data_IF_822719526098
#
_entry.id   IF_822719526098
#
_cell.length_a   1.000
_cell.length_b   1.000
_cell.length_c   1.000
_cell.angle_alpha   90.00
_cell.angle_beta   90.00
_cell.angle_gamma   90.00
#
_symmetry.space_group_name_H-M   'P 1'
#
loop_
_entity.id
_entity.type
_entity.pdbx_description
1 polymer ?
#
# COMPACT_ATOMS: atom_id res chain seq x y z
N UNK A 1 19.01 2.73 -16.96
CA UNK A 1 18.47 1.37 -17.50
C UNK A 1 19.85 0.47 -16.76
N UNK A 2 21.11 1.02 -17.01
CA UNK A 2 22.22 -0.14 -16.90
C UNK A 2 21.89 -1.18 -16.07
N UNK A 3 21.76 -0.09 -14.78
CA UNK A 3 22.09 -1.11 -13.54
C UNK A 3 20.55 -2.16 -13.48
N UNK A 4 19.92 -2.38 -14.15
CA UNK A 4 18.58 -3.15 -13.95
C UNK A 4 19.21 -4.27 -14.91
N UNK A 5 19.68 -3.87 -16.22
CA UNK A 5 20.26 -4.72 -16.61
C UNK A 5 21.03 -5.77 -16.54
N UNK A 6 22.15 -5.30 -15.58
CA UNK A 6 23.54 -5.87 -15.32
C UNK A 6 23.16 -6.15 -13.88
N UNK A 7 22.13 -6.32 -13.44
CA UNK A 7 21.79 -6.50 -12.11
C UNK A 7 21.73 -7.95 -11.82
N UNK A 8 22.68 -9.14 -10.80
CA UNK A 8 22.80 -10.47 -10.91
C UNK A 8 21.16 -10.31 -10.27
N UNK A 9 20.19 -10.03 -9.64
CA UNK A 9 18.83 -10.22 -8.93
C UNK A 9 17.95 -8.98 -8.85
N UNK A 10 16.58 -8.97 -9.46
CA UNK A 10 15.95 -7.83 -9.67
C UNK A 10 14.79 -8.40 -8.31
N UNK A 11 14.54 -7.56 -7.43
CA UNK A 11 13.34 -7.74 -6.16
C UNK A 11 12.32 -7.00 -6.33
N UNK A 12 11.41 -7.15 -6.49
CA UNK A 12 10.13 -6.37 -6.89
C UNK A 12 8.91 -6.45 -5.97
N UNK A 13 8.68 -5.46 -5.48
CA UNK A 13 8.02 -5.56 -4.08
C UNK A 13 6.59 -6.35 -3.88
N UNK A 14 6.21 -6.38 -5.75
CA UNK A 14 4.33 -7.45 -6.35
C UNK A 14 5.07 -7.81 -7.36
N UNK A 15 3.86 -8.88 -7.98
CA UNK A 15 3.29 -8.76 -9.04
C UNK A 15 3.26 -7.55 -10.28
N UNK A 16 2.15 -7.05 -9.74
CA UNK A 16 1.89 -5.52 -10.43
C UNK A 16 3.12 -5.09 -10.42
N UNK A 17 4.02 -4.48 -9.33
CA UNK A 17 5.33 -3.67 -9.62
C UNK A 17 6.07 -4.11 -11.08
N UNK A 18 6.37 -5.74 -11.01
CA UNK A 18 7.10 -6.65 -12.28
C UNK A 18 6.49 -6.37 -13.21
N UNK A 19 5.04 -6.30 -13.47
CA UNK A 19 4.54 -6.04 -14.64
C UNK A 19 4.75 -4.48 -14.79
N UNK A 20 4.27 -3.93 -14.48
CA UNK A 20 4.99 -2.51 -14.29
C UNK A 20 5.50 -2.26 -15.07
N UNK A 21 6.86 -2.86 -14.90
CA UNK A 21 8.68 -2.58 -15.69
C UNK A 21 8.89 -2.98 -16.44
N UNK A 22 7.82 -4.58 -17.24
CA UNK A 22 7.94 -4.85 -17.75
C UNK A 22 7.71 -4.27 -18.99
N UNK A 23 6.25 -3.66 -18.96
CA UNK A 23 5.59 -2.94 -19.89
C UNK A 23 6.62 -2.05 -19.80
N UNK A 24 7.27 -1.47 -19.53
CA UNK A 24 8.25 -0.41 -19.66
C UNK A 24 9.69 -0.39 -20.36
N UNK A 25 10.42 -1.59 -20.12
CA UNK A 25 11.63 -2.53 -20.34
C UNK A 25 11.55 -3.85 -20.18
N UNK A 26 10.94 -4.39 -21.89
CA UNK A 26 11.00 -5.97 -21.84
C UNK A 26 11.93 -6.87 -21.22
N UNK A 27 13.05 -6.33 -21.82
CA UNK A 27 14.65 -7.08 -21.79
C UNK A 27 14.62 -7.52 -20.19
N UNK A 28 13.98 -7.02 -19.22
CA UNK A 28 14.12 -7.45 -18.06
C UNK A 28 13.43 -8.58 -17.90
N UNK A 29 12.55 -9.28 -18.49
CA UNK A 29 12.13 -10.52 -18.78
C UNK A 29 12.77 -11.68 -18.57
N UNK A 30 13.50 -11.79 -18.90
CA UNK A 30 15.19 -12.63 -18.72
C UNK A 30 15.75 -12.89 -17.73
N UNK A 31 15.63 -11.75 -16.66
CA UNK A 31 16.35 -11.15 -16.05
C UNK A 31 15.72 -11.94 -14.44
N UNK A 32 16.97 -12.47 -13.85
CA UNK A 32 16.76 -13.43 -12.47
C UNK A 32 15.71 -12.41 -11.85
N UNK A 33 14.84 -12.48 -10.97
CA UNK A 33 14.52 -11.98 -9.84
C UNK A 33 13.30 -12.53 -8.89
N UNK A 34 13.00 -11.99 -7.99
CA UNK A 34 12.43 -12.42 -6.91
C UNK A 34 11.23 -11.57 -6.64
N UNK A 35 10.15 -11.74 -5.93
CA UNK A 35 8.86 -11.06 -5.49
C UNK A 35 8.82 -11.35 -4.35
N UNK A 36 9.49 -9.76 -3.36
CA UNK A 36 9.72 -10.21 -2.30
C UNK A 36 8.16 -8.67 -1.79
N UNK A 37 7.54 -9.02 -0.71
CA UNK A 37 6.27 -7.86 -0.31
C UNK A 37 7.07 -6.99 0.38
N UNK A 38 6.22 -6.00 1.09
CA UNK A 38 7.42 -4.95 2.04
C UNK A 38 7.45 -5.49 3.21
N UNK A 39 8.21 -5.55 3.93
CA UNK A 39 7.83 -5.92 5.28
C UNK A 39 7.07 -5.30 6.44
N UNK A 40 6.51 -5.87 7.35
CA UNK A 40 5.02 -5.18 8.03
C UNK A 40 5.42 -6.28 9.13
N UNK A 41 5.48 -5.32 10.58
CA UNK A 41 5.44 -6.16 11.62
C UNK A 41 3.94 -6.16 12.23
N UNK A 42 3.79 -7.70 12.12
CA UNK A 42 2.36 -7.84 12.63
C UNK A 42 2.13 -7.78 14.39
N UNK A 43 3.02 -7.72 14.70
CA UNK A 43 2.56 -7.37 16.16
C UNK A 43 2.31 -5.75 16.20
N UNK A 44 2.97 -5.14 15.93
CA UNK A 44 2.35 -3.56 15.55
C UNK A 44 1.64 -3.22 14.71
N UNK A 45 0.56 -4.18 13.86
CA UNK A 45 -0.71 -3.84 13.12
C UNK A 45 -1.45 -4.85 13.12
N UNK A 46 -2.80 -4.56 13.89
CA UNK A 46 -3.61 -5.77 14.16
C UNK A 46 -5.14 -5.31 14.92
N UNK A 47 -5.74 -6.05 14.77
CA UNK A 47 -7.05 -5.77 14.57
C UNK A 47 -7.17 -5.36 16.32
N UNK A 48 -7.72 -4.65 16.86
CA UNK A 48 -7.61 -4.00 18.29
C UNK A 48 -9.35 -4.31 18.82
N UNK A 49 -9.74 -4.75 18.07
CA UNK A 49 -11.62 -4.75 18.33
C UNK A 49 -12.59 -3.66 18.71
N UNK A 50 -11.92 -2.37 18.13
CA UNK A 50 -13.18 -0.99 18.77
C UNK A 50 -13.86 -1.29 17.67
N UNK A 51 -14.97 -0.21 18.44
CA UNK A 51 -15.84 0.08 17.30
C UNK A 51 -15.26 1.00 16.61
N UNK A 52 -15.68 1.08 15.05
CA UNK A 52 -15.26 1.67 13.80
C UNK A 52 -16.31 2.31 13.35
N UNK A 53 -15.84 3.28 12.54
CA UNK A 53 -16.95 4.34 12.12
C UNK A 53 -16.14 5.03 11.08
N UNK A 54 -16.49 5.65 9.81
CA UNK A 54 -16.21 6.09 8.65
C UNK A 54 -14.93 5.78 7.94
N UNK A 55 -14.47 6.14 7.31
CA UNK A 55 -13.52 5.90 6.07
C UNK A 55 -12.13 6.64 6.80
N UNK A 56 -11.09 6.03 6.31
CA UNK A 56 -9.74 6.43 6.60
C UNK A 56 -8.93 6.24 4.81
N UNK A 57 -7.98 7.53 4.76
CA UNK A 57 -7.16 7.70 3.93
C UNK A 57 -6.22 7.82 4.20
N UNK A 58 -5.04 7.06 4.27
CA UNK A 58 -3.37 7.60 4.69
C UNK A 58 -2.36 7.34 3.29
N UNK A 59 -2.35 8.39 3.12
CA UNK A 59 -1.06 9.15 2.10
C UNK A 59 -1.33 10.80 1.66
N UNK A 60 -0.23 11.43 1.36
CA UNK A 60 -0.43 12.41 1.47
C UNK A 60 -1.32 12.73 0.22
N UNK A 61 -2.06 13.79 -0.47
CA UNK A 61 -3.33 13.59 -1.83
C UNK A 61 -2.61 13.81 -2.96
N UNK A 62 -1.09 13.81 -3.56
CA UNK A 62 -0.94 14.44 -4.32
C UNK A 62 -1.45 13.50 -5.44
N UNK A 63 -1.27 13.76 -6.92
CA UNK A 63 -1.69 13.80 -8.25
C UNK A 63 -1.43 12.10 -8.66
N UNK A 64 -0.59 11.66 -8.36
CA UNK A 64 -0.12 10.25 -8.50
C UNK A 64 -0.48 9.21 -7.67
N UNK A 65 -0.78 9.56 -6.25
CA UNK A 65 -1.26 9.19 -5.08
C UNK A 65 -2.98 8.96 -5.27
N UNK A 66 -3.30 9.42 -6.58
CA UNK A 66 -4.70 9.16 -6.49
C UNK A 66 -5.86 10.16 -6.60
N UNK A 67 -5.07 11.48 -5.93
CA UNK A 67 -6.16 12.83 -5.77
C UNK A 67 -7.34 12.53 -6.14
N UNK A 68 -7.15 12.66 -7.21
CA UNK A 68 -8.67 13.04 -8.28
C UNK A 68 -9.93 12.07 -7.97
N UNK A 69 -9.07 10.37 -8.08
CA UNK A 69 -10.06 9.50 -7.98
C UNK A 69 -10.45 9.38 -6.38
N UNK A 70 -9.89 9.69 -5.27
CA UNK A 70 -10.15 9.75 -3.61
C UNK A 70 -11.40 10.96 -3.69
N UNK A 71 -10.89 12.17 -4.69
CA UNK A 71 -11.74 13.74 -4.14
C UNK A 71 -12.83 13.03 -5.09
N UNK A 72 -12.90 12.54 -5.89
CA UNK A 72 -14.00 12.12 -6.99
C UNK A 72 -14.76 10.80 -6.26
N UNK A 73 -14.40 10.12 -5.30
CA UNK A 73 -14.78 8.77 -4.31
C UNK A 73 -15.66 9.86 -3.43
N UNK A 74 -15.01 10.60 -3.01
CA UNK A 74 -15.74 11.57 -1.68
C UNK A 74 -16.69 12.16 -2.09
N UNK A 75 -17.01 12.36 -3.30
CA UNK A 75 -18.07 13.35 -3.55
C UNK A 75 -18.96 12.45 -3.89
N UNK A 76 -18.77 11.43 -4.90
CA UNK A 76 -19.85 10.42 -5.20
C UNK A 76 -20.47 9.77 -3.99
N UNK A 77 -19.83 9.49 -2.69
CA UNK A 77 -20.15 9.30 -1.36
C UNK A 77 -20.08 10.18 -0.43
N UNK A 78 -21.16 11.23 -0.52
CA UNK A 78 -21.22 12.04 0.48
C UNK A 78 -22.12 11.84 1.96
N UNK A 79 -22.31 10.83 2.24
CA UNK A 79 -22.72 10.47 3.28
C UNK A 79 -21.61 9.42 4.24
N UNK A 80 -20.15 9.33 3.28
CA UNK A 80 -19.28 9.11 4.16
C UNK A 80 -18.30 9.74 5.09
N UNK A 81 -18.28 9.93 5.77
CA UNK A 81 -16.89 10.82 6.49
C UNK A 81 -15.93 10.21 6.19
N UNK A 82 -14.55 11.06 5.90
CA UNK A 82 -13.23 10.60 5.07
C UNK A 82 -12.30 11.38 6.50
N UNK A 83 -11.83 10.62 6.70
CA UNK A 83 -10.34 11.21 7.44
C UNK A 83 -8.96 10.81 6.78
N UNK A 84 -8.53 12.31 6.21
CA UNK A 84 -7.31 12.29 5.14
C UNK A 84 -6.19 12.54 6.26
N UNK A 85 -4.99 11.59 6.58
CA UNK A 85 -3.91 11.94 6.89
C UNK A 85 -2.84 11.34 5.77
N UNK A 86 -1.90 12.22 6.26
CA UNK A 86 -0.82 12.24 5.44
C UNK A 86 -0.36 13.80 4.93
N UNK A 87 -1.52 15.06 4.94
CA UNK A 87 -1.55 16.05 4.25
C UNK A 87 -2.52 16.33 3.00
N UNK A 88 -2.78 17.63 2.86
CA UNK A 88 -3.48 18.16 1.84
C UNK A 88 -2.11 18.61 0.87
N UNK A 89 -1.15 18.39 -0.21
CA UNK A 89 -0.47 19.02 -0.46
C UNK A 89 -0.72 20.61 -1.47
N UNK A 90 -1.66 20.47 -1.65
CA UNK A 90 -2.66 21.53 -2.35
C UNK A 90 -3.73 22.46 -1.27
N UNK A 91 -3.08 23.01 -0.06
CA UNK A 91 -4.24 23.48 0.95
C UNK A 91 -5.03 24.43 0.76
N UNK A 92 -3.95 24.71 -0.80
CA UNK A 92 -5.29 26.59 -1.23
C UNK A 92 -6.84 25.59 -1.89
N UNK A 93 -6.82 24.14 -2.51
CA UNK A 93 -8.17 23.35 -3.27
C UNK A 93 -8.61 22.97 -2.17
N UNK A 94 -9.95 23.34 -1.64
CA UNK A 94 -10.58 22.49 -0.30
C UNK A 94 -10.62 21.30 -0.68
N UNK A 95 -10.99 20.11 0.43
CA UNK A 95 -11.23 18.84 0.63
C UNK A 95 -12.95 19.00 -0.28
N UNK A 96 -14.07 18.05 -0.35
CA UNK A 96 -15.27 18.18 -0.42
C UNK A 96 -15.29 18.12 1.22
N UNK A 97 -16.71 18.56 1.42
CA UNK A 97 -17.24 18.81 2.75
C UNK A 97 -17.14 17.40 3.66
N UNK A 98 -17.31 16.38 3.48
CA UNK A 98 -17.32 15.10 4.08
C UNK A 98 -15.42 14.73 3.90
N UNK A 99 -14.94 15.40 3.89
CA UNK A 99 -13.35 15.28 3.99
C UNK A 99 -12.64 16.50 5.08
N UNK A 100 -11.89 15.72 5.83
CA UNK A 100 -10.93 16.36 6.60
C UNK A 100 -9.74 16.12 7.04
N UNK A 101 -9.05 16.87 6.64
CA UNK A 101 -7.72 16.66 6.68
C UNK A 101 -6.88 16.56 7.97
N UNK A 102 -6.46 15.52 8.43
CA UNK A 102 -5.89 15.51 9.77
C UNK A 102 -4.48 15.74 10.10
N UNK A 103 -3.64 16.15 9.03
CA UNK A 103 -2.19 16.41 8.74
C UNK A 103 -1.75 14.85 8.80
N UNK A 104 -0.31 15.17 9.66
CA UNK A 104 0.62 13.96 9.23
C UNK A 104 -0.01 13.00 11.05
N UNK A 105 0.36 11.76 10.88
CA UNK A 105 -0.32 11.21 11.90
C UNK A 105 1.45 10.55 12.88
N UNK A 106 1.51 10.43 13.70
CA UNK A 106 2.31 9.75 14.29
C UNK A 106 2.66 8.63 14.26
N UNK A 107 3.61 7.67 13.69
CA UNK A 107 3.90 6.28 13.00
C UNK A 107 3.76 5.69 14.66
N UNK A 108 3.57 6.25 15.72
CA UNK A 108 2.97 5.12 16.75
C UNK A 108 2.02 5.21 17.40
N UNK A 109 1.43 6.20 16.23
CA UNK A 109 -0.60 6.23 16.37
C UNK A 109 -1.38 5.30 15.41
N UNK A 110 -0.37 4.91 14.27
CA UNK A 110 -1.35 4.41 13.16
C UNK A 110 -1.98 3.28 13.46
N UNK A 111 -1.87 2.36 13.80
CA UNK A 111 -2.54 1.08 14.15
C UNK A 111 -3.76 1.77 14.62
N UNK A 112 -3.74 2.72 15.77
CA UNK A 112 -4.75 3.33 16.91
C UNK A 112 -5.73 3.38 15.56
N UNK A 113 -5.13 5.15 14.54
CA UNK A 113 -5.75 4.93 13.99
C UNK A 113 -6.45 4.45 12.80
N UNK A 114 -6.06 3.45 12.49
CA UNK A 114 -6.60 2.30 11.84
C UNK A 114 -7.79 1.66 12.16
N UNK A 115 -7.64 1.33 13.43
CA UNK A 115 -8.37 1.08 14.25
C UNK A 115 -10.07 1.24 14.69
N UNK A 116 -10.00 2.83 14.64
CA UNK A 116 -11.05 3.82 14.72
C UNK A 116 -12.11 3.70 13.53
N UNK A 117 -11.51 3.13 12.28
CA UNK A 117 -12.02 3.25 10.98
C UNK A 117 -12.71 1.89 10.49
N UNK A 118 -13.59 1.91 10.05
CA UNK A 118 -14.57 0.88 9.27
C UNK A 118 -13.46 0.42 7.86
N UNK A 119 -13.30 1.60 7.14
CA UNK A 119 -12.69 1.32 5.52
C UNK A 119 -11.24 2.41 5.77
N UNK A 120 -10.73 1.46 4.81
CA UNK A 120 -9.29 2.25 3.99
C UNK A 120 -9.29 2.26 2.70
N UNK A 121 -9.53 3.73 2.28
CA UNK A 121 -9.70 4.09 1.15
C UNK A 121 -7.99 4.74 0.27
N UNK A 122 -7.82 3.62 -0.86
CA UNK A 122 -6.73 3.98 -1.84
C UNK A 122 -6.79 3.67 -2.75
N UNK A 123 -6.68 4.75 -3.60
CA UNK A 123 -7.40 4.81 -4.98
C UNK A 123 -6.05 5.57 -5.92
N UNK A 124 -4.47 5.03 -6.24
CA UNK A 124 -3.81 5.50 -6.81
C UNK A 124 -3.92 5.72 -8.33
N UNK A 125 -3.61 6.90 -9.30
CA UNK A 125 -3.44 6.48 -10.28
C UNK A 125 -2.52 6.63 -11.53
N UNK A 126 -1.59 6.07 -10.43
CA UNK A 126 -0.66 4.61 -11.63
C UNK A 126 -0.34 3.44 -10.66
N UNK A 127 -0.03 2.73 -11.08
CA UNK A 127 0.56 1.13 -10.89
C UNK A 127 1.61 1.62 -9.67
N UNK A 128 1.28 1.39 -8.39
CA UNK A 128 2.07 1.60 -7.40
C UNK A 128 2.83 0.00 -6.55
N UNK A 129 3.97 0.24 -6.23
CA UNK A 129 4.60 -1.19 -6.19
C UNK A 129 4.12 -2.05 -5.16
N UNK A 130 3.30 -1.75 -3.57
CA UNK A 130 3.23 -2.49 -3.32
C UNK A 130 1.88 -1.64 -1.96
N UNK A 131 2.33 -0.61 -1.76
CA UNK A 131 1.28 0.63 -1.24
C UNK A 131 1.37 -0.79 0.33
N UNK A 132 2.39 -0.29 1.85
CA UNK A 132 2.53 -1.13 2.80
C UNK A 132 1.29 -0.39 3.76
N UNK A 133 0.80 0.87 3.61
CA UNK A 133 -0.47 1.53 4.46
C UNK A 133 -1.97 0.67 3.58
N UNK A 134 -2.00 0.15 2.77
CA UNK A 134 -2.95 -0.84 2.26
C UNK A 134 -2.94 -1.98 3.67
N UNK A 135 -1.81 -3.10 3.30
CA UNK A 135 -1.47 -4.27 4.23
C UNK A 135 -1.60 -3.71 5.57
N UNK A 136 -1.24 -2.86 6.01
CA UNK A 136 -1.08 -2.36 7.18
C UNK A 136 -2.90 -2.00 7.63
N UNK A 137 -3.51 -1.12 7.12
CA UNK A 137 -4.49 -0.83 7.12
C UNK A 137 -5.77 -2.36 7.34
N UNK A 138 -5.26 -3.23 6.64
CA UNK A 138 -6.25 -4.70 6.61
C UNK A 138 -6.08 -5.18 7.79
N UNK A 139 -4.57 -5.17 7.92
CA UNK A 139 -4.24 -6.05 9.12
C UNK A 139 -4.73 -5.71 10.55
N UNK A 140 -5.13 -4.03 10.48
CA UNK A 140 -5.47 -3.23 11.94
C UNK A 140 -7.29 -3.74 11.46
N UNK A 141 -7.70 -4.46 10.76
CA UNK A 141 -9.02 -4.57 10.73
C UNK A 141 -10.14 -3.36 9.93
N UNK A 142 -9.55 -3.31 9.09
CA UNK A 142 -9.78 -2.13 7.84
C UNK A 142 -10.88 -2.83 6.85
N UNK A 143 -11.50 -2.88 6.19
CA UNK A 143 -12.13 -3.33 4.87
C UNK A 143 -11.27 -1.96 3.90
N UNK A 144 -11.01 -2.57 2.73
CA UNK A 144 -10.23 -1.81 1.82
C UNK A 144 -10.86 -1.76 0.76
N UNK A 145 -11.01 0.07 0.28
CA UNK A 145 -11.78 0.56 -0.94
C UNK A 145 -10.66 0.90 -1.46
N UNK A 146 -9.91 -0.61 -2.44
CA UNK A 146 -9.03 -0.33 -3.64
C UNK A 146 -9.37 -0.46 -4.92
N UNK A 147 -8.15 -0.04 -5.75
CA UNK A 147 -8.33 -0.16 -7.41
C UNK A 147 -7.54 -1.29 -7.91
N UNK A 148 -7.02 -2.00 -8.90
CA UNK A 148 -6.33 -2.71 -9.92
C UNK A 148 -4.92 -2.19 -9.55
N UNK A 149 -4.76 -0.69 -9.58
CA UNK A 149 -3.24 -0.17 -9.24
C UNK A 149 -2.82 -0.44 -8.33
N UNK A 150 -3.25 -0.94 -7.15
CA UNK A 150 -2.46 -1.58 -5.64
C UNK A 150 -1.39 -2.80 -6.00
N UNK A 151 -0.15 -2.67 -5.85
CA UNK A 151 0.85 -3.67 -5.85
C UNK A 151 0.50 -5.14 -4.46
N UNK A 152 -0.03 -4.60 -3.18
CA UNK A 152 -0.37 -5.79 -2.24
C UNK A 152 -1.50 -6.43 -2.73
N UNK A 153 -2.26 -6.14 -3.61
CA UNK A 153 -3.96 -6.76 -4.06
C UNK A 153 -3.36 -7.07 -4.88
N UNK A 154 -2.45 -7.10 -5.65
CA UNK A 154 -1.94 -8.54 -6.75
C UNK A 154 -1.52 -9.52 -6.60
N UNK A 155 -1.19 -10.14 -5.21
CA UNK A 155 -0.74 -11.58 -4.77
C UNK A 155 -1.87 -12.32 -4.43
N UNK A 156 -1.83 -13.13 -4.69
CA UNK A 156 -2.73 -14.26 -4.82
C UNK A 156 -3.38 -14.77 -3.64
N UNK A 157 -2.00 -14.36 -2.45
CA UNK A 157 -2.30 -14.74 -1.37
C UNK A 157 -2.78 -13.84 0.15
N UNK A 158 -3.24 -12.31 -1.16
CA UNK A 158 -3.76 -11.66 -0.08
C UNK A 158 -5.30 -11.29 0.12
N UNK A 159 -5.54 -12.84 0.65
CA UNK A 159 -6.93 -13.19 0.96
C UNK A 159 -7.19 -13.30 2.54
N UNK A 160 -6.54 -13.32 3.38
CA UNK A 160 -6.70 -13.37 4.52
C UNK A 160 -6.08 -12.49 5.48
N UNK A 161 -6.17 -12.32 6.53
CA UNK A 161 -5.00 -11.23 6.95
C UNK A 161 -3.57 -12.44 7.75
N UNK A 162 -4.23 -13.33 8.27
CA UNK A 162 -3.53 -14.21 8.26
C UNK A 162 -2.18 -14.55 7.06
N UNK A 163 -2.59 -14.76 6.46
CA UNK A 163 -2.01 -14.57 5.01
C UNK A 163 -1.34 -13.66 4.80
N UNK A 164 -1.47 -12.56 5.34
CA UNK A 164 -0.82 -11.43 4.46
C UNK A 164 0.19 -10.97 5.69
N UNK A 165 -0.29 -11.20 7.11
CA UNK A 165 0.84 -11.47 8.13
C UNK A 165 1.99 -12.09 8.16
N UNK A 166 1.58 -13.74 7.63
CA UNK A 166 2.74 -14.10 7.50
C UNK A 166 4.09 -14.00 6.24
N UNK A 167 3.20 -13.46 5.32
CA UNK A 167 4.12 -13.36 4.07
C UNK A 167 4.82 -11.81 4.23
N UNK A 168 3.99 -10.31 4.84
CA UNK A 168 4.66 -9.80 5.29
C UNK A 168 5.38 -9.51 6.45
N UNK A 169 5.13 -10.57 7.34
CA UNK A 169 6.14 -10.87 8.62
C UNK A 169 7.31 -11.35 8.38
N UNK A 170 7.74 -12.12 7.20
CA UNK A 170 8.94 -13.02 6.98
C UNK A 170 9.46 -12.16 5.78
N UNK A 171 8.91 -11.42 5.16
CA UNK A 171 9.55 -10.43 4.03
C UNK A 171 11.08 -10.43 4.50
N UNK A 172 11.38 -9.87 5.35
CA UNK A 172 12.66 -9.47 5.37
C UNK A 172 13.55 -10.55 5.25
N UNK A 173 13.23 -11.87 6.16
CA UNK A 173 13.97 -13.22 5.84
C UNK A 173 14.60 -13.79 4.53
N UNK A 174 12.98 -13.55 3.87
CA UNK A 174 12.63 -13.92 2.32
C UNK A 174 13.90 -12.90 1.26
N UNK A 175 13.95 -11.61 1.47
CA UNK A 175 14.83 -10.67 0.58
C UNK A 175 16.16 -11.40 1.30
N UNK A 176 16.62 -11.70 2.17
CA UNK A 176 18.37 -12.00 2.48
C UNK A 176 18.78 -13.36 1.78
N UNK A 177 17.17 -14.39 1.83
CA UNK A 177 17.50 -15.57 1.80
C UNK A 177 17.63 -15.67 -0.08
N UNK A 178 17.21 -14.52 -0.71
CA UNK A 178 17.15 -14.16 -2.20
C UNK A 178 18.60 -13.60 -2.39
N UNK A 179 19.10 -12.95 -2.01
CA UNK A 179 20.41 -12.76 -2.10
C UNK A 179 21.82 -13.83 -1.27
N UNK A 180 21.01 -14.42 -0.78
CA UNK A 180 22.49 -15.13 -0.48
C UNK A 180 22.19 -16.41 -1.18
N UNK A 181 20.83 -16.57 -2.06
CA UNK A 181 21.13 -17.90 -3.13
C UNK A 181 22.03 -17.17 -4.44
N UNK A 182 22.19 -16.06 -4.60
CA UNK A 182 22.63 -15.30 -6.15
C UNK A 182 24.47 -15.02 -5.64
N UNK A 183 24.64 -14.87 -4.31
CA UNK A 183 25.93 -14.57 -3.94
C UNK A 183 26.55 -15.98 -3.81
N UNK A 184 26.18 -16.99 -3.58
CA UNK A 184 26.17 -18.51 -3.57
C UNK A 184 26.89 -19.48 -4.61
N UNK A 185 26.20 -19.14 -5.73
CA UNK A 185 26.04 -19.64 -7.32
C UNK A 185 27.24 -18.39 -7.59
#
# INVERSE_FOLDING_TARGET
MPIFLEAKLLVWLSPLHRESWLWACPELEEKPYAIVPSPIDPSQFYDMKLPREGVICVTSLFEFKGRKNVLQWARDHPGQEITCAGGNPLPNEPLPPNCRDVGQISPWQVNETYNKHKAFLHLPATPQPFDRTVSEAYLAGCDIIGNKLIGALSYDWFKSREEVAEHCGNSSKLFWEKIEEVLND
#
